data_IF_110791017985
#
_entry.id   IF_110791017985
#
_cell.length_a   1.000
_cell.length_b   1.000
_cell.length_c   1.000
_cell.angle_alpha   90.00
_cell.angle_beta   90.00
_cell.angle_gamma   90.00
#
_symmetry.space_group_name_H-M   'P 1'
#
loop_
_entity.id
_entity.type
_entity.pdbx_description
1 polymer ?
#
# COMPACT_ATOMS: atom_id res chain seq x y z
N UNK A 1 -44.58 23.73 17.72
CA UNK A 1 -44.98 22.57 18.53
C UNK A 1 -46.07 21.80 17.26
N UNK A 2 -45.70 21.70 15.94
CA UNK A 2 -47.11 20.73 15.84
C UNK A 2 -46.79 19.12 16.09
N UNK A 3 -47.57 18.37 16.12
CA UNK A 3 -48.17 17.25 16.23
C UNK A 3 -47.52 16.07 14.97
N UNK A 4 -46.62 15.13 15.63
CA UNK A 4 -46.20 13.70 14.80
C UNK A 4 -46.99 13.51 13.75
N UNK A 5 -46.88 13.63 12.56
CA UNK A 5 -47.35 13.06 11.33
C UNK A 5 -48.27 14.09 10.80
N UNK A 6 -48.23 15.32 11.16
CA UNK A 6 -49.19 16.35 10.16
C UNK A 6 -48.83 16.56 8.64
N UNK A 7 -49.80 16.59 8.02
CA UNK A 7 -50.04 16.59 7.06
C UNK A 7 -49.18 17.78 6.19
N UNK A 8 -49.34 19.36 6.73
CA UNK A 8 -48.51 19.87 6.59
C UNK A 8 -46.87 20.01 6.69
N UNK A 9 -46.60 19.17 7.49
CA UNK A 9 -44.97 18.77 7.69
C UNK A 9 -44.30 18.52 6.80
N UNK A 10 -44.70 17.83 5.97
CA UNK A 10 -44.27 17.77 4.31
C UNK A 10 -43.75 18.78 3.11
N UNK A 11 -44.83 19.46 3.60
CA UNK A 11 -44.97 20.73 2.60
C UNK A 11 -44.06 21.63 3.09
N UNK A 12 -43.91 21.75 4.68
CA UNK A 12 -42.68 22.40 5.16
C UNK A 12 -41.58 22.66 4.79
N UNK A 13 -41.57 20.94 4.94
CA UNK A 13 -39.97 20.37 4.63
C UNK A 13 -39.54 20.80 3.30
N UNK A 14 -40.63 20.94 2.15
CA UNK A 14 -40.25 21.19 0.92
C UNK A 14 -39.75 23.01 0.95
N UNK A 15 -40.31 23.84 1.63
CA UNK A 15 -40.18 24.91 1.71
C UNK A 15 -38.85 25.45 2.14
N UNK A 16 -38.60 24.53 3.30
CA UNK A 16 -36.96 24.73 3.66
C UNK A 16 -36.21 24.60 3.14
N UNK A 17 -36.35 23.22 2.36
CA UNK A 17 -35.63 22.83 1.48
C UNK A 17 -35.53 23.60 0.55
N UNK A 18 -35.90 24.50 -0.54
CA UNK A 18 -36.52 24.88 -1.44
C UNK A 18 -35.49 26.46 -1.03
N UNK A 19 -35.59 26.80 0.48
CA UNK A 19 -35.04 28.07 0.97
C UNK A 19 -33.78 27.92 1.51
N UNK A 20 -33.04 26.20 1.46
CA UNK A 20 -31.35 26.28 1.28
C UNK A 20 -31.34 25.41 3.36
N UNK A 21 -32.51 25.92 3.52
CA UNK A 21 -32.29 25.66 5.60
C UNK A 21 -32.32 24.01 5.69
N UNK A 22 -31.57 23.39 6.01
CA UNK A 22 -31.43 21.66 5.99
C UNK A 22 -31.72 21.05 7.10
N UNK A 23 -31.10 21.97 8.45
CA UNK A 23 -31.89 21.15 9.85
C UNK A 23 -33.10 21.32 10.14
N UNK A 24 -33.66 22.28 9.63
CA UNK A 24 -35.38 22.26 9.63
C UNK A 24 -36.33 21.80 8.80
N UNK A 25 -35.60 21.35 7.47
CA UNK A 25 -36.04 20.79 6.57
C UNK A 25 -36.39 18.72 6.70
N UNK A 26 -34.99 18.36 7.44
CA UNK A 26 -34.65 17.42 8.36
C UNK A 26 -35.79 17.17 9.14
N UNK A 27 -35.88 17.74 10.06
CA UNK A 27 -36.06 17.82 11.65
C UNK A 27 -37.91 17.75 10.95
N UNK A 28 -38.65 18.34 10.37
CA UNK A 28 -40.08 18.38 9.82
C UNK A 28 -40.17 16.65 8.84
N UNK A 29 -39.34 16.54 8.12
CA UNK A 29 -39.64 15.47 7.30
C UNK A 29 -39.25 14.10 8.36
N UNK A 30 -38.31 14.12 9.02
CA UNK A 30 -38.10 12.80 10.36
C UNK A 30 -39.18 12.99 11.02
N UNK A 31 -40.06 13.68 11.73
CA UNK A 31 -41.50 14.07 12.46
C UNK A 31 -42.90 13.62 11.73
N UNK A 32 -42.57 13.64 9.91
CA UNK A 32 -43.48 12.97 8.82
C UNK A 32 -43.39 11.35 8.22
N UNK A 33 -42.07 10.84 8.88
CA UNK A 33 -41.56 9.56 8.63
C UNK A 33 -41.16 9.27 7.91
N UNK A 34 -40.58 10.30 6.71
CA UNK A 34 -40.24 10.37 5.64
C UNK A 34 -38.36 10.56 5.43
N UNK A 35 -37.78 9.66 5.42
CA UNK A 35 -37.07 9.46 5.92
C UNK A 35 -35.75 9.36 5.20
N UNK A 36 -36.41 8.63 3.59
CA UNK A 36 -36.03 9.03 1.89
C UNK A 36 -35.96 10.72 1.55
N UNK A 37 -36.92 11.42 1.81
CA UNK A 37 -37.21 12.91 1.70
C UNK A 37 -35.87 13.52 3.09
N UNK A 38 -36.03 13.34 3.71
CA UNK A 38 -34.66 14.00 4.83
C UNK A 38 -33.48 13.52 4.08
N UNK A 39 -32.86 12.35 3.70
CA UNK A 39 -31.39 11.87 3.24
C UNK A 39 -31.66 12.91 1.76
N UNK A 40 -32.38 12.88 0.71
CA UNK A 40 -32.75 13.40 -0.70
C UNK A 40 -32.40 15.32 -0.10
N UNK A 41 -32.80 15.49 0.67
CA UNK A 41 -32.45 16.44 1.05
C UNK A 41 -31.09 17.43 1.83
N UNK A 42 -30.95 16.37 2.43
CA UNK A 42 -29.27 16.73 2.42
C UNK A 42 -28.37 16.29 1.69
N UNK A 43 -28.91 15.29 0.91
CA UNK A 43 -27.44 15.27 -0.53
C UNK A 43 -27.98 16.46 -1.41
N UNK A 44 -29.15 17.11 -1.62
CA UNK A 44 -29.66 18.09 -2.57
C UNK A 44 -28.91 19.46 -2.04
N UNK A 45 -29.04 19.37 -0.24
CA UNK A 45 -28.34 20.70 0.09
C UNK A 45 -26.86 20.38 0.13
N UNK A 46 -26.59 19.07 -0.15
CA UNK A 46 -24.49 19.18 -0.01
C UNK A 46 -24.40 18.80 1.76
N UNK A 47 -25.15 18.19 2.27
CA UNK A 47 -24.92 17.98 3.86
C UNK A 47 -24.99 16.67 4.03
N UNK A 48 -23.71 16.11 3.30
CA UNK A 48 -23.64 14.69 3.33
C UNK A 48 -23.35 14.08 4.46
N UNK A 49 -22.62 14.65 5.78
CA UNK A 49 -22.24 14.02 6.85
C UNK A 49 -23.80 13.87 7.22
N UNK A 50 -25.23 14.51 7.52
CA UNK A 50 -25.98 14.11 8.12
C UNK A 50 -27.05 13.22 7.23
N UNK A 51 -26.57 13.85 6.16
CA UNK A 51 -27.36 12.72 5.18
C UNK A 51 -26.68 10.90 5.27
N UNK A 52 -25.81 10.66 5.62
CA UNK A 52 -25.39 9.26 6.10
C UNK A 52 -25.53 8.66 7.55
N UNK A 53 -25.21 9.74 8.80
CA UNK A 53 -26.15 9.49 9.65
C UNK A 53 -27.07 9.10 10.04
N UNK A 54 -27.95 9.95 9.33
CA UNK A 54 -29.56 9.10 8.82
C UNK A 54 -29.64 8.05 7.90
N UNK A 55 -28.97 7.79 6.95
CA UNK A 55 -29.22 6.65 6.14
C UNK A 55 -28.37 5.21 7.29
N UNK A 56 -27.09 5.17 8.20
CA UNK A 56 -26.84 4.37 9.12
C UNK A 56 -28.19 4.19 10.51
N UNK A 57 -28.72 5.22 10.68
CA UNK A 57 -29.55 5.11 11.74
C UNK A 57 -30.90 4.74 11.55
N UNK A 58 -31.14 4.45 9.97
CA UNK A 58 -32.57 3.72 9.95
C UNK A 58 -32.39 2.79 8.93
N UNK A 59 -31.02 2.58 9.02
CA UNK A 59 -30.49 1.38 7.99
C UNK A 59 -31.31 1.54 5.85
N UNK A 60 -31.28 2.24 5.64
CA UNK A 60 -32.02 2.30 4.52
C UNK A 60 -31.16 1.72 3.60
N UNK A 61 -31.85 0.81 2.26
CA UNK A 61 -31.34 -0.30 1.53
C UNK A 61 -30.33 1.01 0.56
N UNK A 62 -30.32 1.66 0.19
CA UNK A 62 -29.62 2.88 -0.57
C UNK A 62 -28.93 3.66 -0.44
N UNK A 63 -27.68 3.08 0.85
CA UNK A 63 -26.63 3.55 1.02
C UNK A 63 -25.53 3.31 -0.15
N UNK A 64 -25.60 2.29 -0.12
CA UNK A 64 -24.10 2.58 -1.62
C UNK A 64 -24.34 3.46 -2.82
N UNK A 65 -25.43 3.77 -3.31
CA UNK A 65 -25.60 5.09 -4.13
C UNK A 65 -24.96 6.32 -3.70
N UNK A 66 -25.43 6.31 -2.31
CA UNK A 66 -25.53 7.37 -1.48
C UNK A 66 -23.62 7.96 -1.53
N UNK A 67 -23.22 6.88 -1.09
CA UNK A 67 -21.73 6.61 -0.67
C UNK A 67 -21.03 6.66 -1.94
N UNK A 68 -20.57 6.45 -2.92
CA UNK A 68 -20.47 6.86 -4.18
C UNK A 68 -20.76 8.22 -4.88
N UNK A 69 -22.02 8.46 -4.77
CA UNK A 69 -22.26 10.40 -5.10
C UNK A 69 -21.44 10.65 -4.09
N UNK A 70 -21.20 10.97 -2.59
CA UNK A 70 -20.76 11.69 -1.80
C UNK A 70 -18.98 11.56 -1.84
N UNK A 71 -18.53 10.34 -2.75
CA UNK A 71 -17.27 9.96 -2.71
C UNK A 71 -16.54 10.26 -3.77
N UNK A 72 -17.56 10.42 -4.97
CA UNK A 72 -17.15 11.09 -6.00
C UNK A 72 -16.82 12.68 -6.02
N UNK A 73 -17.87 13.43 -5.56
CA UNK A 73 -18.25 14.93 -4.90
C UNK A 73 -16.52 15.31 -4.11
N UNK A 74 -16.55 14.22 -3.21
CA UNK A 74 -15.12 14.70 -2.37
C UNK A 74 -13.51 14.23 -3.15
N UNK A 75 -14.13 13.42 -4.27
CA UNK A 75 -12.55 12.84 -4.95
C UNK A 75 -12.33 14.15 -6.07
N UNK A 76 -13.54 14.75 -6.50
CA UNK A 76 -13.31 16.20 -7.30
C UNK A 76 -13.16 17.28 -6.18
N UNK A 77 -12.90 17.68 -4.79
CA UNK A 77 -12.35 18.09 -4.03
C UNK A 77 -11.02 17.46 -3.65
N UNK A 78 -10.56 16.32 -4.14
CA UNK A 78 -8.91 15.98 -3.83
C UNK A 78 -9.04 15.58 -2.47
N UNK A 79 -10.10 15.32 -1.85
CA UNK A 79 -10.26 14.53 -0.15
C UNK A 79 -9.80 13.67 0.02
N UNK A 80 -8.84 13.06 -0.13
CA UNK A 80 -8.52 11.36 -0.37
C UNK A 80 -8.67 10.85 1.04
N UNK A 81 -8.45 11.26 1.82
CA UNK A 81 -8.10 11.01 3.40
C UNK A 81 -9.67 10.55 3.68
N UNK A 82 -10.69 11.51 3.56
CA UNK A 82 -12.29 11.33 3.74
C UNK A 82 -13.02 10.71 3.31
N UNK A 83 -12.49 10.50 2.26
CA UNK A 83 -12.87 9.29 1.02
C UNK A 83 -12.92 7.90 1.50
N UNK A 84 -11.33 7.83 2.30
CA UNK A 84 -10.62 6.58 2.89
C UNK A 84 -11.68 6.01 4.27
N UNK A 85 -11.78 7.29 4.75
CA UNK A 85 -12.32 7.18 6.14
C UNK A 85 -13.83 6.70 6.14
N UNK A 86 -14.45 7.30 5.16
CA UNK A 86 -16.07 7.20 4.67
C UNK A 86 -16.31 5.73 4.23
N UNK A 87 -15.32 5.09 3.36
CA UNK A 87 -15.19 3.72 2.65
C UNK A 87 -14.78 2.76 4.17
N UNK A 88 -14.25 3.26 4.56
CA UNK A 88 -13.84 2.27 5.51
C UNK A 88 -14.53 2.19 6.94
N UNK A 89 -15.60 3.08 6.92
CA UNK A 89 -16.70 2.94 7.90
C UNK A 89 -18.20 2.32 7.18
N UNK A 90 -18.02 2.44 5.83
CA UNK A 90 -18.73 2.00 5.49
C UNK A 90 -18.46 0.37 4.80
N UNK A 91 -17.37 -0.09 5.66
CA UNK A 91 -16.70 -1.68 5.58
C UNK A 91 -16.46 -2.10 3.96
N UNK A 92 -16.10 -1.13 3.48
CA UNK A 92 -15.97 -0.84 1.45
C UNK A 92 -14.49 -1.06 1.26
N UNK A 93 -13.64 -1.83 2.15
CA UNK A 93 -11.84 -2.47 2.13
C UNK A 93 -11.19 -1.84 0.95
N UNK A 94 -12.20 -2.61 0.19
CA UNK A 94 -11.27 -2.72 -1.44
C UNK A 94 -11.46 -0.84 -2.07
N UNK A 95 -12.65 -0.58 -1.91
CA UNK A 95 -12.61 0.80 -2.06
C UNK A 95 -11.86 1.98 -1.83
N UNK A 96 -11.90 1.39 -0.34
CA UNK A 96 -11.05 2.49 0.79
C UNK A 96 -9.12 1.99 0.07
N UNK A 97 -8.82 0.84 0.00
CA UNK A 97 -7.61 0.46 -0.97
C UNK A 97 -7.21 1.36 -2.27
N UNK A 98 -8.24 0.89 -3.42
CA UNK A 98 -8.15 2.00 -4.17
C UNK A 98 -7.74 3.35 -4.41
N UNK A 99 -8.62 4.32 -3.46
CA UNK A 99 -8.33 5.44 -3.54
C UNK A 99 -6.83 5.26 -2.63
N UNK A 100 -6.38 4.92 -1.88
CA UNK A 100 -4.70 4.66 -1.29
C UNK A 100 -4.23 4.60 -1.91
N UNK A 101 -4.19 3.64 -3.14
CA UNK A 101 -3.35 3.24 -4.23
C UNK A 101 -3.53 4.70 -5.56
N UNK A 102 -4.36 5.30 -5.36
CA UNK A 102 -4.27 6.46 -6.36
C UNK A 102 -3.66 7.56 -5.62
N UNK A 103 -3.75 7.70 -4.72
CA UNK A 103 -2.85 8.49 -4.06
C UNK A 103 -1.40 7.84 -4.18
N UNK A 104 -0.63 7.02 -3.85
CA UNK A 104 0.28 6.35 -4.24
C UNK A 104 0.91 6.35 -5.92
N UNK A 105 -0.01 6.38 -7.06
CA UNK A 105 0.45 6.77 -8.13
C UNK A 105 0.53 8.62 -8.08
N UNK A 106 -0.47 9.50 -7.74
CA UNK A 106 -0.19 11.05 -7.98
C UNK A 106 1.63 11.25 -6.90
N UNK A 107 2.07 10.23 -6.24
CA UNK A 107 3.13 11.02 -5.45
C UNK A 107 4.24 10.20 -5.95
N UNK A 108 3.84 9.28 -6.60
CA UNK A 108 5.03 8.63 -7.79
C UNK A 108 5.48 9.27 -8.71
N UNK A 109 4.39 10.26 -8.87
CA UNK A 109 4.42 11.29 -10.69
C UNK A 109 5.55 12.70 -10.07
N UNK A 110 5.31 12.69 -8.90
CA UNK A 110 6.31 13.90 -8.53
C UNK A 110 7.27 13.53 -8.71
N UNK A 111 8.82 14.73 -8.66
CA UNK A 111 9.85 14.76 -8.40
C UNK A 111 10.58 14.45 -7.59
N UNK A 112 9.79 15.03 -6.39
CA UNK A 112 10.17 14.61 -4.82
C UNK A 112 9.52 13.74 -4.21
N UNK A 113 9.98 12.54 -4.33
CA UNK A 113 9.21 10.89 -3.92
C UNK A 113 9.56 11.11 -2.92
N UNK A 114 8.75 10.81 -1.60
CA UNK A 114 9.57 11.25 -0.26
C UNK A 114 8.88 9.13 0.03
N UNK A 115 10.04 8.67 0.13
CA UNK A 115 9.61 7.20 0.66
C UNK A 115 9.16 6.77 1.79
N UNK A 116 9.22 7.63 2.53
CA UNK A 116 8.69 7.29 4.14
C UNK A 116 7.24 7.58 4.01
N UNK A 117 6.37 8.75 3.50
CA UNK A 117 4.96 9.07 2.99
C UNK A 117 4.41 7.84 2.27
N UNK A 118 5.27 7.10 1.12
CA UNK A 118 4.75 6.14 0.78
C UNK A 118 4.68 4.98 1.30
N UNK A 119 5.36 4.50 2.54
CA UNK A 119 5.64 3.32 3.58
C UNK A 119 4.35 3.74 4.65
N UNK A 120 4.42 4.76 4.77
CA UNK A 120 3.06 5.18 5.56
C UNK A 120 1.60 4.73 4.95
N UNK A 121 1.80 4.84 3.49
CA UNK A 121 0.06 4.73 2.81
C UNK A 121 0.19 3.42 2.55
N UNK A 122 1.61 2.50 2.19
CA UNK A 122 1.29 1.01 2.02
C UNK A 122 0.74 0.52 3.75
N UNK A 123 0.99 1.03 4.70
CA UNK A 123 0.87 0.39 6.59
C UNK A 123 -0.08 0.70 6.26
N UNK A 124 -1.07 1.79 5.86
CA UNK A 124 -2.28 2.08 6.18
C UNK A 124 -3.22 1.31 5.00
N UNK A 125 -2.90 0.69 4.40
CA UNK A 125 -3.40 -0.54 3.29
C UNK A 125 -3.23 -1.59 3.92
N UNK A 126 -2.14 -1.76 4.88
CA UNK A 126 -2.07 -2.95 5.26
C UNK A 126 -3.21 -3.73 6.84
N UNK A 127 -3.07 -2.35 7.35
CA UNK A 127 -3.79 -2.47 8.33
C UNK A 127 -5.43 -2.37 8.11
N UNK A 128 -5.87 -2.13 6.62
CA UNK A 128 -7.66 -1.77 5.91
C UNK A 128 -7.48 -3.14 6.26
N UNK A 129 -7.12 -3.84 5.08
CA UNK A 129 -7.39 -5.86 5.07
C UNK A 129 -6.99 -6.31 6.20
N UNK A 130 -5.89 -5.96 6.97
CA UNK A 130 -5.73 -6.86 8.58
C UNK A 130 -7.68 -6.70 8.97
N UNK A 131 -8.25 -5.46 9.19
CA UNK A 131 -9.48 -4.85 9.32
C UNK A 131 -10.57 -6.35 8.95
N UNK A 132 -10.13 -6.18 7.77
CA UNK A 132 -11.64 -7.04 7.04
C UNK A 132 -10.91 -8.62 7.56
N UNK A 133 -9.75 -8.88 7.26
CA UNK A 133 -9.90 -10.67 7.63
C UNK A 133 -9.77 -10.78 9.37
N UNK A 134 -9.84 -9.73 9.88
CA UNK A 134 -10.30 -9.83 11.22
C UNK A 134 -11.86 -10.21 11.37
N UNK A 135 -12.46 -9.28 10.68
CA UNK A 135 -14.48 -9.43 10.38
C UNK A 135 -15.12 -10.46 10.02
N UNK A 136 -13.99 -11.29 8.56
CA UNK A 136 -14.26 -12.21 8.21
C UNK A 136 -13.20 -13.62 9.01
N UNK A 137 -12.56 -13.34 9.89
CA UNK A 137 -11.93 -14.11 10.96
C UNK A 137 -13.45 -14.60 12.34
N UNK A 138 -14.09 -13.33 12.52
CA UNK A 138 -15.43 -14.22 13.30
C UNK A 138 -16.36 -14.26 12.42
N UNK A 139 -16.74 -13.59 11.46
CA UNK A 139 -18.21 -14.37 10.45
C UNK A 139 -17.89 -15.35 10.05
N UNK A 140 -16.62 -16.46 9.65
CA UNK A 140 -16.55 -17.30 9.32
C UNK A 140 -16.42 -18.45 10.10
N UNK A 141 -17.24 -18.07 11.44
CA UNK A 141 -17.72 -18.94 12.37
C UNK A 141 -19.13 -19.83 11.90
N UNK A 142 -19.88 -18.90 10.94
CA UNK A 142 -21.03 -19.05 10.29
C UNK A 142 -20.98 -19.19 8.73
N UNK A 143 -20.14 -18.63 8.03
CA UNK A 143 -20.42 -18.76 6.53
C UNK A 143 -19.29 -19.43 5.83
N UNK A 144 -19.25 -20.89 6.06
CA UNK A 144 -18.15 -21.74 5.15
C UNK A 144 -18.97 -22.22 3.86
N UNK A 145 -20.35 -22.18 3.89
CA UNK A 145 -20.86 -22.41 2.73
C UNK A 145 -21.18 -21.31 1.76
N UNK A 146 -20.88 -19.96 2.29
CA UNK A 146 -21.22 -18.97 0.93
C UNK A 146 -20.13 -18.84 0.19
N UNK A 147 -18.80 -18.80 0.63
CA UNK A 147 -18.21 -18.23 -0.18
C UNK A 147 -17.15 -18.84 -0.99
N UNK A 148 -17.80 -20.04 -1.88
CA UNK A 148 -17.84 -20.65 -2.77
C UNK A 148 -18.73 -20.49 -4.08
N UNK A 149 -19.12 -19.47 -4.03
CA UNK A 149 -20.26 -18.62 -5.17
C UNK A 149 -20.17 -18.06 -5.67
N UNK A 150 -18.91 -17.20 -5.38
CA UNK A 150 -18.74 -16.01 -6.29
C UNK A 150 -17.21 -15.52 -6.78
N UNK A 151 -16.83 -16.13 -8.30
CA UNK A 151 -16.61 -15.92 -9.40
C UNK A 151 -16.78 -14.36 -9.70
N UNK A 152 -15.96 -13.24 -10.00
CA UNK A 152 -16.17 -12.57 -11.24
C UNK A 152 -14.85 -11.37 -11.50
N UNK A 153 -14.83 -11.02 -12.91
CA UNK A 153 -13.80 -10.73 -13.49
C UNK A 153 -13.60 -9.21 -13.14
N UNK A 154 -12.51 -8.29 -13.40
CA UNK A 154 -12.11 -7.06 -14.25
C UNK A 154 -11.22 -7.04 -14.30
N UNK A 155 -10.40 -6.66 -15.19
CA UNK A 155 -8.97 -6.50 -15.60
C UNK A 155 -8.26 -4.95 -15.63
N UNK A 156 -7.66 -5.08 -14.61
CA UNK A 156 -6.32 -3.95 -14.66
C UNK A 156 -6.01 -3.38 -13.17
N UNK A 157 -7.14 -2.90 -12.85
CA UNK A 157 -7.37 -2.31 -11.74
C UNK A 157 -6.95 -3.61 -9.99
N UNK A 158 -7.72 -4.74 -10.77
CA UNK A 158 -7.53 -5.95 -10.11
C UNK A 158 -6.12 -6.22 -10.18
N UNK A 159 -5.28 -6.03 -10.48
CA UNK A 159 -4.13 -6.85 -10.56
C UNK A 159 -3.41 -6.22 -9.48
N UNK A 160 -3.36 -4.79 -9.01
CA UNK A 160 -2.77 -4.07 -7.66
C UNK A 160 -3.82 -4.09 -6.51
N UNK A 161 -5.01 -4.29 -6.81
CA UNK A 161 -5.80 -4.77 -5.80
C UNK A 161 -5.49 -6.54 -5.11
N UNK A 162 -5.37 -7.12 -6.14
CA UNK A 162 -5.28 -8.23 -5.73
C UNK A 162 -3.89 -8.87 -5.21
N UNK A 163 -3.12 -8.36 -5.72
CA UNK A 163 -1.54 -8.14 -4.94
C UNK A 163 -2.09 -7.28 -3.71
N UNK A 164 -2.59 -6.66 -3.45
CA UNK A 164 -2.64 -5.57 -1.57
C UNK A 164 -3.82 -6.83 -0.98
N UNK A 165 -4.96 -7.69 -1.79
CA UNK A 165 -5.86 -8.60 -0.86
C UNK A 165 -4.55 -9.81 -0.62
N UNK A 166 -3.98 -10.05 -1.66
CA UNK A 166 -3.01 -11.77 -0.80
C UNK A 166 -1.89 -11.39 -0.16
N UNK A 167 -1.52 -10.10 -0.50
CA UNK A 167 0.09 -9.50 0.11
C UNK A 167 -0.03 -8.38 0.78
N UNK A 168 -1.31 -7.81 1.68
CA UNK A 168 -1.29 -6.15 1.83
C UNK A 168 0.11 -5.79 2.35
N UNK A 169 0.99 -6.56 3.06
CA UNK A 169 2.03 -5.58 3.47
C UNK A 169 3.14 -5.07 2.85
N UNK A 170 3.05 -6.09 1.59
CA UNK A 170 4.47 -6.24 0.86
C UNK A 170 5.03 -4.88 0.05
N UNK A 171 4.03 -3.73 -0.32
CA UNK A 171 4.63 -2.89 -0.40
C UNK A 171 5.01 -2.04 0.73
N UNK A 172 4.52 -2.11 1.86
CA UNK A 172 5.13 -1.30 3.12
C UNK A 172 6.50 -1.56 3.38
N UNK A 173 6.43 -3.38 2.94
CA UNK A 173 8.07 -4.27 2.98
C UNK A 173 9.13 -3.51 2.40
N UNK A 174 8.58 -3.45 1.09
CA UNK A 174 9.53 -2.92 0.09
C UNK A 174 10.22 -1.62 0.45
N UNK A 175 9.36 -0.11 0.48
CA UNK A 175 9.82 1.05 1.00
C UNK A 175 10.05 0.63 2.58
N UNK A 176 10.36 -0.15 3.12
CA UNK A 176 10.96 -0.47 4.45
C UNK A 176 12.16 -0.88 4.23
N UNK A 177 12.78 -1.50 3.40
CA UNK A 177 13.97 -2.10 3.22
C UNK A 177 14.51 -1.10 2.40
N UNK A 178 14.04 -0.72 1.72
CA UNK A 178 14.27 0.80 1.18
C UNK A 178 15.12 2.00 1.74
N UNK A 179 14.68 1.92 2.66
CA UNK A 179 14.53 3.38 3.54
C UNK A 179 15.49 2.41 4.59
N UNK A 180 15.50 1.83 5.04
CA UNK A 180 16.67 1.12 5.92
C UNK A 180 18.02 0.01 5.24
N UNK A 181 18.43 0.36 4.07
CA UNK A 181 19.17 -0.03 3.11
C UNK A 181 20.16 1.61 2.91
N UNK A 182 19.51 2.66 2.67
CA UNK A 182 20.10 3.88 2.95
C UNK A 182 20.38 4.50 4.39
N UNK A 183 19.64 4.16 5.38
CA UNK A 183 20.03 4.57 6.99
C UNK A 183 21.31 3.54 7.12
N UNK A 184 21.45 2.36 7.23
CA UNK A 184 22.33 1.67 6.79
C UNK A 184 23.74 1.94 6.25
N UNK A 185 23.88 2.73 5.37
CA UNK A 185 25.13 3.43 4.29
C UNK A 185 25.39 4.76 4.97
N UNK A 186 24.18 5.31 5.66
CA UNK A 186 24.60 6.39 6.40
C UNK A 186 25.06 6.76 7.67
N UNK A 187 25.12 5.64 8.38
CA UNK A 187 25.55 5.17 9.45
C UNK A 187 26.61 4.22 9.52
N UNK A 188 27.40 3.77 8.24
CA UNK A 188 28.68 3.61 7.72
C UNK A 188 28.26 1.70 8.17
N UNK A 189 27.25 1.13 7.86
CA UNK A 189 26.88 -0.29 7.76
C UNK A 189 27.26 -0.62 6.63
N UNK A 190 27.90 -0.16 5.99
CA UNK A 190 28.34 -1.06 4.54
C UNK A 190 27.97 -2.53 3.77
N UNK A 191 28.59 -3.22 4.94
CA UNK A 191 27.99 -4.50 4.54
C UNK A 191 26.09 -4.89 4.95
N UNK A 192 26.13 -4.51 5.69
CA UNK A 192 24.57 -4.27 6.38
C UNK A 192 23.84 -3.72 5.08
N UNK A 193 24.19 -2.89 4.37
CA UNK A 193 23.55 -1.93 3.68
C UNK A 193 23.45 -2.61 2.17
N UNK A 194 24.71 -3.14 1.79
CA UNK A 194 24.98 -4.21 0.80
C UNK A 194 23.64 -5.45 0.51
N UNK A 195 23.86 -6.22 1.84
CA UNK A 195 22.91 -7.03 1.95
C UNK A 195 21.31 -7.15 1.62
N UNK A 196 20.92 -5.76 2.57
CA UNK A 196 19.33 -4.98 2.57
C UNK A 196 19.08 -4.48 1.49
N UNK A 197 20.20 -4.03 0.27
CA UNK A 197 19.82 -3.74 -0.84
C UNK A 197 19.52 -4.83 -1.90
N UNK A 198 20.40 -5.67 -1.95
CA UNK A 198 19.82 -6.90 -2.74
C UNK A 198 18.76 -7.70 -2.59
N UNK A 199 18.02 -7.45 -1.21
CA UNK A 199 16.99 -7.97 -1.03
C UNK A 199 15.47 -7.06 -2.12
N UNK A 200 16.11 -5.89 -1.68
CA UNK A 200 15.24 -5.32 -2.91
C UNK A 200 14.89 -5.77 -4.43
N UNK A 201 15.39 -6.36 -4.79
CA UNK A 201 15.45 -7.05 -6.15
C UNK A 201 14.46 -7.67 -6.49
N UNK A 202 13.42 -8.25 -5.27
CA UNK A 202 11.99 -9.06 -5.18
C UNK A 202 10.54 -8.12 -5.53
N UNK A 203 11.02 -6.40 -4.81
CA UNK A 203 10.24 -5.63 -5.05
C UNK A 203 10.55 -4.57 -6.14
N UNK A 204 10.87 -5.05 -7.41
CA UNK A 204 10.53 -4.17 -8.47
C UNK A 204 9.40 -3.72 -8.76
N UNK A 205 7.98 -4.72 -8.45
CA UNK A 205 6.71 -4.43 -9.00
C UNK A 205 6.44 -2.85 -7.81
N UNK A 206 6.99 -2.32 -6.94
CA UNK A 206 6.76 -1.16 -5.84
C UNK A 206 7.84 0.12 -5.83
N UNK A 207 8.97 -0.55 -6.35
CA UNK A 207 9.98 0.67 -6.85
C UNK A 207 10.60 0.25 -7.82
N UNK A 208 11.44 1.41 -8.61
CA UNK A 208 11.77 1.39 -10.07
C UNK A 208 12.32 0.89 -10.40
N UNK A 209 13.07 0.26 -10.85
CA UNK A 209 14.37 -0.90 -10.96
C UNK A 209 15.68 -0.41 -11.35
N UNK A 210 15.42 0.76 -11.47
CA UNK A 210 16.02 2.10 -11.54
C UNK A 210 17.01 2.03 -10.29
N UNK A 211 16.03 2.85 -9.61
CA UNK A 211 16.11 3.23 -8.45
C UNK A 211 17.38 2.18 -7.37
N UNK A 212 16.11 0.95 -7.77
CA UNK A 212 17.09 -0.38 -6.85
C UNK A 212 18.28 -0.56 -7.37
N UNK A 213 18.94 -0.85 -8.97
CA UNK A 213 20.09 -1.40 -8.50
C UNK A 213 21.59 -0.04 -8.97
N UNK A 214 21.10 1.28 -9.02
CA UNK A 214 21.44 2.31 -8.16
C UNK A 214 21.74 2.04 -7.47
N UNK A 215 20.73 1.76 -6.08
CA UNK A 215 21.27 1.62 -4.76
C UNK A 215 21.87 0.43 -4.44
N UNK A 216 21.69 -0.45 -5.23
CA UNK A 216 23.15 -1.50 -4.89
C UNK A 216 24.44 -1.62 -5.31
N UNK A 217 24.12 -1.02 -6.42
CA UNK A 217 25.78 -0.59 -7.20
C UNK A 217 26.34 0.92 -6.36
N UNK A 218 25.92 1.11 -5.70
CA UNK A 218 26.18 2.38 -4.66
C UNK A 218 26.62 1.03 -2.94
N UNK A 219 25.97 0.72 -2.58
CA UNK A 219 26.32 0.02 -1.23
C UNK A 219 27.29 -0.98 -1.64
N UNK A 220 27.29 -1.83 -3.10
CA UNK A 220 28.48 -2.77 -3.31
C UNK A 220 29.71 -1.52 -3.61
N UNK A 221 29.39 -1.05 -4.21
CA UNK A 221 30.83 0.09 -4.27
C UNK A 221 31.64 0.67 -2.87
N UNK A 222 30.84 0.72 -2.12
CA UNK A 222 30.44 1.34 -1.00
C UNK A 222 31.46 -0.18 0.15
N UNK A 223 31.37 -0.93 0.01
CA UNK A 223 31.16 -2.22 0.35
C UNK A 223 32.87 -2.73 -0.55
N UNK A 224 33.29 -2.40 -1.40
CA UNK A 224 34.35 -3.10 -2.47
C UNK A 224 34.03 -4.30 -2.76
N UNK A 225 32.11 -4.93 -3.25
CA UNK A 225 32.47 -5.77 -3.80
C UNK A 225 32.04 -5.06 -5.01
N UNK A 226 32.91 -4.86 -5.95
CA UNK A 226 32.89 -4.58 -7.64
C UNK A 226 32.46 -5.67 -8.44
N UNK A 227 32.07 -7.38 -7.57
CA UNK A 227 31.60 -8.18 -8.87
C UNK A 227 30.16 -7.85 -8.94
N UNK A 228 29.48 -7.43 -7.68
CA UNK A 228 28.29 -7.46 -7.30
C UNK A 228 27.72 -6.10 -7.83
N UNK A 229 28.36 -4.84 -8.08
CA UNK A 229 28.54 -3.61 -8.46
C UNK A 229 28.33 -3.74 -10.20
N UNK A 230 29.54 -4.36 -10.45
CA UNK A 230 29.61 -5.04 -12.16
C UNK A 230 28.36 -5.14 -12.69
N UNK A 231 27.31 -6.52 -11.98
CA UNK A 231 26.35 -6.96 -12.48
C UNK A 231 25.10 -5.99 -11.79
N UNK A 232 25.28 -4.94 -11.08
CA UNK A 232 24.58 -3.90 -11.13
C UNK A 232 24.19 -2.98 -12.24
N UNK A 233 25.39 -2.13 -12.71
CA UNK A 233 25.98 -1.59 -13.59
C UNK A 233 25.35 -2.36 -15.28
N UNK A 234 25.70 -3.79 -15.15
CA UNK A 234 25.48 -4.55 -16.32
C UNK A 234 23.25 -4.13 -16.67
N UNK A 235 23.04 -4.75 -15.55
CA UNK A 235 21.34 -4.85 -15.34
C UNK A 235 20.82 -3.42 -16.05
N UNK A 236 21.78 -2.12 -14.97
CA UNK A 236 21.29 -0.60 -15.67
C UNK A 236 21.48 0.11 -17.09
N UNK A 237 22.50 -0.87 -17.44
CA UNK A 237 22.36 -0.54 -18.92
C UNK A 237 21.70 -1.26 -19.98
N UNK A 238 21.50 -2.69 -19.64
CA UNK A 238 20.37 -3.34 -19.68
C UNK A 238 18.38 -3.18 -19.64
N UNK A 239 18.31 -2.30 -19.11
CA UNK A 239 17.13 -1.42 -18.81
C UNK A 239 16.79 -0.76 -20.08
N UNK A 240 15.63 -1.01 -20.48
CA UNK A 240 15.12 -0.05 -21.94
C UNK A 240 14.32 0.82 -21.25
N UNK A 241 13.96 1.11 -20.45
CA UNK A 241 13.09 2.56 -19.56
C UNK A 241 13.85 3.80 -18.96
N UNK A 242 15.51 3.61 -19.13
CA UNK A 242 16.50 4.53 -19.03
C UNK A 242 16.62 5.11 -20.41
N UNK A 243 16.67 6.45 -20.66
CA UNK A 243 17.12 7.67 -21.75
C UNK A 243 18.74 6.70 -22.04
N UNK A 244 18.50 6.87 -23.38
CA UNK A 244 19.86 6.45 -24.02
C UNK A 244 21.08 7.44 -23.72
N UNK A 245 20.91 8.64 -23.06
CA UNK A 245 21.91 9.40 -22.94
C UNK A 245 22.09 8.88 -20.98
N UNK A 246 21.54 9.18 -20.14
CA UNK A 246 21.86 8.16 -19.01
C UNK A 246 22.28 7.16 -19.13
N UNK A 247 22.15 6.14 -20.00
CA UNK A 247 22.67 4.75 -20.27
C UNK A 247 24.20 5.10 -20.68
N UNK A 248 24.55 6.05 -20.94
CA UNK A 248 25.93 6.37 -21.60
C UNK A 248 26.63 6.73 -20.40
N UNK A 249 25.75 7.81 -19.45
CA UNK A 249 26.35 7.92 -18.20
C UNK A 249 26.90 6.73 -17.56
N UNK A 250 25.99 5.91 -17.17
CA UNK A 250 26.43 4.78 -16.50
C UNK A 250 27.61 3.59 -17.02
N UNK A 251 27.29 3.97 -18.47
CA UNK A 251 28.49 3.25 -19.21
C UNK A 251 29.49 3.80 -18.91
N UNK A 252 30.05 5.32 -19.16
CA UNK A 252 31.34 5.89 -18.86
C UNK A 252 32.09 5.76 -17.26
N UNK A 253 30.70 5.95 -16.04
CA UNK A 253 31.12 5.93 -15.00
C UNK A 253 31.94 3.83 -14.64
N UNK A 254 30.96 3.32 -15.04
CA UNK A 254 31.16 1.67 -15.46
C UNK A 254 32.55 2.00 -15.28
N UNK A 255 33.31 2.35 -16.72
CA UNK A 255 34.53 2.35 -17.78
C UNK A 255 35.22 2.79 -15.93
N UNK A 256 34.94 4.36 -15.88
CA UNK A 256 36.16 4.82 -14.81
C UNK A 256 36.06 4.28 -13.70
N UNK A 257 34.70 3.12 -12.80
CA UNK A 257 35.21 2.32 -11.67
C UNK A 257 36.07 0.97 -12.18
N UNK A 258 35.86 0.44 -12.87
CA UNK A 258 36.24 -1.08 -13.15
C UNK A 258 37.35 -1.15 -14.08
N UNK A 259 38.33 0.19 -14.65
CA UNK A 259 39.70 0.64 -14.78
C UNK A 259 40.05 0.79 -13.86
N UNK A 260 39.78 0.88 -12.54
CA UNK A 260 40.85 0.92 -11.61
C UNK A 260 40.41 -0.16 -10.47
N UNK A 261 39.66 -0.69 -10.58
CA UNK A 261 39.07 -1.63 -9.86
C UNK A 261 38.58 -2.78 -10.52
N UNK A 262 39.46 -3.94 -10.84
CA UNK A 262 38.61 -5.17 -11.57
C UNK A 262 37.85 -5.88 -10.76
N UNK A 263 36.61 -6.32 -11.56
CA UNK A 263 35.47 -7.25 -10.60
C UNK A 263 35.72 -8.21 -10.46
N UNK A 264 36.52 -8.39 -9.25
CA UNK A 264 37.09 -9.44 -8.31
C UNK A 264 35.76 -9.52 -6.97
N UNK A 265 35.53 -10.73 -6.90
CA UNK A 265 35.02 -11.38 -5.83
C UNK A 265 35.92 -10.71 -4.52
N UNK A 266 35.11 -9.90 -3.12
CA UNK A 266 35.58 -9.51 -2.24
C UNK A 266 36.17 -11.03 -1.48
N UNK A 267 37.39 -10.71 -1.05
CA UNK A 267 37.53 -12.26 -0.06
C UNK A 267 36.96 -12.03 1.03
N UNK A 268 36.47 -11.25 1.85
CA UNK A 268 35.79 -11.07 2.91
C UNK A 268 33.98 -11.18 3.10
N UNK A 269 34.14 -12.11 2.26
CA UNK A 269 32.57 -12.63 2.12
C UNK A 269 32.03 -13.97 2.99
N UNK A 270 31.02 -13.02 3.74
CA UNK A 270 31.16 -13.56 4.83
C UNK A 270 29.54 -14.41 4.44
N UNK A 271 30.36 -15.86 4.79
CA UNK A 271 29.26 -17.19 4.26
C UNK A 271 28.99 -18.06 5.84
N UNK A 272 27.29 -18.27 5.31
CA UNK A 272 26.75 -18.84 6.70
C UNK A 272 26.06 -20.48 6.02
N UNK A 273 25.86 -21.31 6.96
CA UNK A 273 26.00 -22.27 6.71
C UNK A 273 24.31 -22.68 6.85
N UNK A 274 23.62 -23.26 5.62
CA UNK A 274 22.54 -23.57 5.45
C UNK A 274 22.26 -24.91 6.46
N UNK A 275 21.29 -24.52 7.54
CA UNK A 275 21.18 -25.40 8.54
C UNK A 275 19.41 -26.48 7.98
N UNK A 276 19.22 -26.59 6.51
CA UNK A 276 18.57 -27.47 6.32
C UNK A 276 19.32 -28.60 5.30
N UNK A 277 20.37 -28.32 4.39
CA UNK A 277 21.19 -28.79 3.99
C UNK A 277 22.66 -29.15 3.82
N UNK A 278 23.08 -27.88 4.94
CA UNK A 278 24.14 -28.03 5.72
C UNK A 278 25.56 -27.42 4.32
N UNK A 279 24.82 -27.14 3.87
CA UNK A 279 25.41 -25.92 2.25
C UNK A 279 26.13 -24.97 2.71
N UNK A 280 27.39 -24.28 2.54
CA UNK A 280 27.70 -23.07 2.36
C UNK A 280 27.16 -22.19 1.81
N UNK A 281 26.34 -21.43 2.23
CA UNK A 281 25.51 -20.23 1.58
C UNK A 281 26.38 -19.03 1.47
N UNK A 282 26.14 -17.76 0.08
CA UNK A 282 26.45 -16.52 1.32
C UNK A 282 25.33 -15.53 2.03
N UNK A 283 25.51 -15.08 3.12
CA UNK A 283 25.00 -14.55 4.41
C UNK A 283 23.26 -13.48 4.00
N UNK A 284 23.64 -13.33 2.57
CA UNK A 284 22.35 -12.38 1.82
C UNK A 284 21.25 -13.30 1.38
N UNK A 285 21.78 -14.47 1.22
CA UNK A 285 20.69 -15.19 0.35
C UNK A 285 19.68 -15.37 1.35
N UNK A 286 18.04 -15.32 0.36
CA UNK A 286 17.21 -15.25 1.20
C UNK A 286 16.33 -16.67 0.42
N UNK A 287 17.38 -17.39 -0.36
CA UNK A 287 16.74 -18.82 -0.59
C UNK A 287 17.87 -19.20 -0.56
N UNK A 288 17.81 -20.61 -0.24
CA UNK A 288 19.23 -21.67 -0.46
C UNK A 288 19.19 -21.90 -1.58
N UNK A 289 20.37 -21.91 -2.56
CA UNK A 289 20.53 -22.57 -3.78
C UNK A 289 20.50 -23.44 -4.17
N UNK A 290 20.86 -24.51 -3.24
CA UNK A 290 20.87 -26.29 -2.99
C UNK A 290 19.58 -26.77 -2.71
N UNK A 291 18.85 -26.47 -2.01
CA UNK A 291 18.01 -26.73 -1.31
C UNK A 291 16.59 -26.26 -1.36
N UNK A 292 16.60 -25.07 -1.97
CA UNK A 292 15.57 -24.03 -2.15
C UNK A 292 14.69 -23.76 -1.18
N UNK A 293 15.22 -23.68 0.41
CA UNK A 293 14.44 -23.31 1.44
C UNK A 293 14.63 -21.50 1.63
N UNK A 294 13.67 -21.17 1.88
CA UNK A 294 13.36 -19.47 2.35
C UNK A 294 13.41 -18.89 3.24
N UNK A 295 14.14 -17.87 3.55
CA UNK A 295 14.70 -18.10 4.94
C UNK A 295 13.71 -16.50 5.58
N UNK A 296 13.28 -16.19 6.31
CA UNK A 296 12.83 -15.05 6.95
C UNK A 296 13.61 -13.72 6.86
N UNK A 297 13.61 -12.68 6.45
CA UNK A 297 13.93 -11.71 6.54
C UNK A 297 13.51 -11.22 8.36
N UNK A 298 14.60 -10.71 8.64
CA UNK A 298 14.96 -9.72 9.64
C UNK A 298 14.40 -8.07 9.23
N UNK A 299 12.74 -8.00 9.56
CA UNK A 299 12.26 -6.31 9.91
C UNK A 299 13.15 -5.30 10.24
N UNK A 300 14.08 -5.96 11.43
CA UNK A 300 15.24 -4.73 12.46
C UNK A 300 16.33 -4.42 11.30
N UNK A 301 17.06 -5.60 10.76
CA UNK A 301 18.39 -5.52 10.85
C UNK A 301 18.69 -5.58 8.96
N UNK A 302 17.68 -6.19 8.24
CA UNK A 302 17.73 -6.61 7.33
C UNK A 302 18.35 -7.89 6.52
N UNK A 303 18.37 -8.59 7.57
CA UNK A 303 19.52 -10.10 7.43
C UNK A 303 18.47 -11.30 7.44
N UNK A 304 18.72 -12.21 6.40
CA UNK A 304 17.93 -13.18 6.38
C UNK A 304 18.42 -14.27 7.74
N UNK A 305 17.20 -14.77 8.47
CA UNK A 305 17.16 -15.32 9.17
C UNK A 305 17.38 -17.14 8.81
N UNK A 306 18.65 -17.36 9.40
CA UNK A 306 18.84 -18.47 8.69
C UNK A 306 18.15 -19.30 9.67
N UNK A 307 17.85 -19.71 10.78
CA UNK A 307 17.36 -20.46 11.68
C UNK A 307 16.02 -20.21 12.51
N UNK A 308 14.77 -20.57 11.97
CA UNK A 308 13.59 -20.60 12.61
C UNK A 308 13.34 -20.50 13.53
N UNK A 309 13.92 -20.82 14.78
CA UNK A 309 14.12 -20.89 16.16
C UNK A 309 14.00 -19.69 16.35
N UNK A 310 15.16 -18.82 16.13
CA UNK A 310 15.41 -17.46 16.21
C UNK A 310 13.88 -16.24 15.67
N UNK A 311 13.06 -16.77 14.94
CA UNK A 311 12.18 -15.59 14.58
C UNK A 311 11.34 -15.57 16.15
N UNK A 312 11.40 -14.20 15.95
CA UNK A 312 10.43 -13.54 16.66
C UNK A 312 9.63 -12.48 15.78
N UNK A 313 7.88 -12.85 16.73
CA UNK A 313 7.34 -12.08 15.85
C UNK A 313 6.22 -10.88 16.92
N UNK A 314 6.59 -10.17 16.78
CA UNK A 314 5.30 -8.80 17.90
C UNK A 314 4.16 -9.65 17.89
N UNK A 315 4.08 -9.82 19.14
CA UNK A 315 2.19 -10.10 19.23
C UNK A 315 1.66 -8.80 19.10
N UNK A 316 0.57 -9.33 18.70
CA UNK A 316 -0.18 -8.21 18.21
C UNK A 316 -1.20 -8.02 19.88
#
# INVERSE_FOLDING_TARGET
NMEVDHPLLSEIGRVFETAGICDYAVEAYLKCHKIDFAITCCVNLNEWKTAIKLAEEYNVPDIDSLLHQYASHLLAKEKYLDIVELYRKANRVNDAASVLLKIVEKIKQKDDINPLLLKKIYVLIGFLYEEKSALLRENKRENLLSSLLKDDHSVNTAASLFKATDQPWKGAEAYHFYILAQRQLHDGYVDAAMKTSLHLIDYDDYIDSEDIYCLIGLASCVNHNFKLCSKAFIKLESLDSIESEKRKDYQNLAVSIFTKYPPRESKNMSKAECRYCETMIADWCVVCPNCNTKFPLCVASGRPIMDSAQQWTCKK
#
